data_IF_584841196605
#
_entry.id   IF_584841196605
#
_cell.length_a   1.000
_cell.length_b   1.000
_cell.length_c   1.000
_cell.angle_alpha   90.00
_cell.angle_beta   90.00
_cell.angle_gamma   90.00
#
_symmetry.space_group_name_H-M   'P 1'
#
loop_
_entity.id
_entity.type
_entity.pdbx_description
1 polymer ?
#
# COMPACT_ATOMS: atom_id res chain seq x y z
N UNK A 1 1.65 2.55 17.67
CA UNK A 1 3.19 2.82 17.33
C UNK A 1 3.22 3.40 16.46
N UNK A 2 3.31 4.98 16.90
CA UNK A 2 3.69 6.05 16.04
C UNK A 2 4.40 5.98 14.67
N UNK A 3 4.24 5.95 13.36
CA UNK A 3 5.10 5.52 12.16
C UNK A 3 6.69 6.72 12.48
N UNK A 4 7.14 6.02 13.03
CA UNK A 4 8.66 7.44 13.33
C UNK A 4 8.76 7.67 11.99
N UNK A 5 8.52 7.04 10.64
CA UNK A 5 9.08 7.78 9.61
C UNK A 5 8.40 8.96 8.70
N UNK A 6 6.74 8.61 9.15
CA UNK A 6 5.52 9.70 9.63
C UNK A 6 6.39 10.88 10.19
N UNK A 7 6.45 10.69 11.53
CA UNK A 7 7.45 11.71 12.81
C UNK A 7 8.07 12.69 11.82
N UNK A 8 9.12 11.63 11.36
CA UNK A 8 10.12 12.70 10.83
C UNK A 8 9.73 13.63 9.52
N UNK A 9 8.68 13.60 8.35
CA UNK A 9 8.53 14.10 7.79
C UNK A 9 7.31 15.07 8.01
N UNK A 10 6.41 15.07 9.53
CA UNK A 10 5.81 15.84 10.14
C UNK A 10 6.39 17.36 10.17
N UNK A 11 8.12 16.65 11.13
CA UNK A 11 8.62 17.71 11.19
C UNK A 11 9.60 18.58 10.50
N UNK A 12 9.20 18.40 8.80
CA UNK A 12 9.56 19.09 7.74
C UNK A 12 8.45 19.67 7.38
N UNK A 13 7.15 19.64 7.82
CA UNK A 13 6.27 20.72 7.26
C UNK A 13 5.90 22.05 8.44
N UNK A 14 4.92 22.97 7.57
CA UNK A 14 5.21 24.23 8.34
C UNK A 14 3.61 23.61 9.11
N UNK A 15 4.44 23.81 10.77
CA UNK A 15 3.44 23.80 11.49
C UNK A 15 3.25 25.05 12.80
N UNK A 16 3.13 25.60 11.83
CA UNK A 16 2.85 27.39 12.34
C UNK A 16 1.39 27.58 13.26
N UNK A 17 0.72 27.83 14.02
CA UNK A 17 -0.61 27.43 14.22
C UNK A 17 -1.42 26.06 14.56
N UNK A 18 -0.53 24.89 14.78
CA UNK A 18 -0.66 24.01 15.18
C UNK A 18 -0.14 23.46 16.35
N UNK A 19 -0.55 22.54 16.90
CA UNK A 19 0.04 22.52 18.24
C UNK A 19 0.24 20.70 18.44
N UNK A 20 1.71 20.17 18.61
CA UNK A 20 2.07 18.92 18.13
C UNK A 20 1.33 18.43 19.29
N UNK A 21 0.94 17.10 18.98
CA UNK A 21 0.11 16.07 20.12
C UNK A 21 0.97 14.84 19.91
N UNK A 22 1.53 14.26 20.87
CA UNK A 22 2.52 13.31 20.97
C UNK A 22 1.37 12.72 21.12
N UNK A 23 0.19 12.03 22.44
CA UNK A 23 -0.50 11.32 22.99
C UNK A 23 -1.92 12.14 23.14
N UNK A 24 -2.36 10.89 22.37
CA UNK A 24 -3.59 11.33 22.19
C UNK A 24 -4.92 11.28 23.39
N UNK A 25 -4.22 10.62 24.20
CA UNK A 25 -4.82 10.32 26.25
C UNK A 25 -5.00 11.74 26.76
N UNK A 26 -3.75 12.30 26.11
CA UNK A 26 -3.48 13.61 27.34
C UNK A 26 -3.28 14.56 26.50
N UNK A 27 -4.46 15.53 25.51
CA UNK A 27 -4.64 16.88 25.23
C UNK A 27 -4.37 17.63 25.62
N UNK A 28 -3.88 19.12 25.20
CA UNK A 28 -3.92 20.04 25.90
C UNK A 28 -5.23 20.76 25.63
N UNK A 29 -5.80 22.22 25.65
CA UNK A 29 -6.83 22.80 25.43
C UNK A 29 -6.77 22.80 24.46
N UNK A 30 -7.56 22.50 23.04
CA UNK A 30 -7.78 22.39 21.84
C UNK A 30 -9.15 22.61 21.01
N UNK A 31 -8.99 23.23 20.50
CA UNK A 31 -10.60 23.68 19.58
C UNK A 31 -11.03 22.50 18.95
N UNK A 32 -9.97 21.92 18.02
CA UNK A 32 -9.93 20.55 17.12
C UNK A 32 -8.65 19.51 17.37
N UNK A 33 -8.52 19.11 16.30
CA UNK A 33 -7.56 17.74 16.41
C UNK A 33 -7.26 17.80 14.98
N UNK A 34 -6.29 17.44 14.28
CA UNK A 34 -6.14 16.81 13.03
C UNK A 34 -5.04 15.33 13.36
N UNK A 35 -5.89 14.44 12.93
CA UNK A 35 -5.01 12.78 13.14
C UNK A 35 -4.44 13.02 11.61
N UNK A 36 -3.37 13.12 11.27
CA UNK A 36 -2.41 12.29 10.36
C UNK A 36 -1.84 10.52 10.61
N UNK A 37 -2.91 10.00 9.93
CA UNK A 37 -2.55 8.29 10.36
C UNK A 37 -2.87 7.80 8.91
N UNK A 38 -2.05 6.74 8.64
CA UNK A 38 -2.38 5.14 7.95
C UNK A 38 -3.05 4.59 8.45
N UNK A 39 -3.65 4.35 9.28
CA UNK A 39 -4.29 2.82 9.84
C UNK A 39 -5.94 3.04 9.71
N UNK A 40 -6.93 2.34 9.74
CA UNK A 40 -8.32 2.45 8.93
C UNK A 40 -9.15 3.14 10.51
N UNK A 41 -8.64 2.63 11.72
CA UNK A 41 -9.22 3.51 12.87
C UNK A 41 -8.45 4.78 13.85
N UNK A 42 -8.99 5.38 14.48
CA UNK A 42 -8.87 6.16 15.49
C UNK A 42 -9.41 5.83 16.68
N UNK A 43 -8.76 6.32 17.85
CA UNK A 43 -9.46 5.99 19.35
C UNK A 43 -10.63 7.02 19.61
N UNK A 44 -10.84 6.94 20.36
CA UNK A 44 -11.80 7.49 20.77
C UNK A 44 -11.62 9.01 21.33
N UNK A 45 -11.82 10.12 20.84
CA UNK A 45 -11.54 11.02 21.03
C UNK A 45 -12.51 12.54 21.67
N UNK A 46 -12.56 13.17 22.62
CA UNK A 46 -13.51 14.01 23.06
C UNK A 46 -13.34 15.65 22.52
N UNK A 47 -12.71 15.53 21.44
CA UNK A 47 -12.33 16.98 20.68
C UNK A 47 -13.20 16.88 19.03
N UNK A 48 -13.59 17.57 18.81
CA UNK A 48 -13.52 17.42 17.30
C UNK A 48 -12.36 17.28 16.64
N UNK A 49 -12.58 16.65 15.71
CA UNK A 49 -11.18 16.08 14.75
C UNK A 49 -11.59 15.71 13.56
N UNK A 50 -10.35 15.89 12.47
CA UNK A 50 -10.64 15.37 11.38
C UNK A 50 -9.46 13.99 10.98
N UNK A 51 -9.60 13.25 10.71
CA UNK A 51 -8.32 12.37 9.98
C UNK A 51 -7.64 12.21 8.73
N UNK A 52 -6.34 12.87 8.64
CA UNK A 52 -6.02 12.87 7.48
C UNK A 52 -5.26 11.72 6.89
N UNK A 53 -5.62 11.49 5.89
CA UNK A 53 -4.64 9.81 5.30
C UNK A 53 -4.10 10.34 4.62
N UNK A 54 -2.54 10.16 4.31
CA UNK A 54 -1.49 10.14 3.27
C UNK A 54 -1.89 9.13 2.60
N UNK A 55 -1.68 9.33 1.15
CA UNK A 55 -1.35 8.33 0.36
C UNK A 55 0.09 8.07 0.01
N UNK A 56 0.01 6.68 0.95
CA UNK A 56 1.47 6.29 0.82
C UNK A 56 1.29 4.82 0.48
N UNK A 57 0.24 4.16 1.11
CA UNK A 57 0.44 2.35 0.23
C UNK A 57 0.78 2.11 -0.68
N UNK A 58 1.49 1.26 -1.05
CA UNK A 58 1.49 1.08 -2.72
C UNK A 58 1.66 -1.02 -2.11
N UNK A 59 0.64 -1.50 -3.51
CA UNK A 59 0.29 -2.76 -3.83
C UNK A 59 1.31 -3.58 -4.82
N UNK A 60 1.64 -4.06 -5.14
CA UNK A 60 2.44 -5.16 -5.94
C UNK A 60 1.50 -6.03 -6.48
N UNK A 61 0.63 -6.27 -7.43
CA UNK A 61 0.14 -7.64 -7.68
C UNK A 61 0.67 -8.05 -8.86
N UNK A 62 0.32 -9.55 -8.46
CA UNK A 62 0.08 -10.89 -9.27
C UNK A 62 -1.01 -11.60 -9.21
N UNK A 63 -1.39 -12.14 -10.35
CA UNK A 63 -2.46 -12.44 -11.21
C UNK A 63 -2.54 -13.62 -12.03
N UNK A 64 -3.06 -14.45 -12.56
CA UNK A 64 -3.43 -15.31 -13.61
C UNK A 64 -4.41 -14.31 -14.45
N UNK A 65 -3.97 -14.94 -15.91
CA UNK A 65 -4.45 -14.05 -16.85
C UNK A 65 -6.10 -14.14 -16.17
N UNK A 66 -6.88 -12.96 -16.70
CA UNK A 66 -8.50 -12.76 -16.63
C UNK A 66 -8.70 -13.07 -15.35
N UNK A 67 -8.33 -12.85 -14.33
CA UNK A 67 -8.73 -12.86 -12.86
C UNK A 67 -9.89 -11.55 -12.93
N UNK A 68 -10.66 -12.21 -12.39
CA UNK A 68 -12.14 -10.85 -12.01
C UNK A 68 -11.46 -9.79 -11.09
N UNK A 69 -12.33 -8.50 -11.62
CA UNK A 69 -12.28 -7.63 -10.52
C UNK A 69 -12.68 -7.69 -9.43
N UNK A 70 -13.95 -8.54 -9.09
CA UNK A 70 -14.29 -8.49 -7.91
C UNK A 70 -13.42 -9.22 -6.93
N UNK A 71 -12.63 -10.42 -7.44
CA UNK A 71 -11.81 -10.93 -6.54
C UNK A 71 -10.44 -10.17 -6.33
N UNK A 72 -10.05 -9.36 -7.08
CA UNK A 72 -8.87 -9.02 -6.90
C UNK A 72 -9.01 -7.49 -5.77
N UNK A 73 -10.51 -7.26 -5.93
CA UNK A 73 -10.97 -6.18 -5.16
C UNK A 73 -11.09 -6.57 -3.80
N UNK A 74 -12.30 -7.80 -3.60
CA UNK A 74 -11.98 -8.50 -2.12
C UNK A 74 -10.91 -8.61 -1.50
N UNK A 75 -9.70 -9.44 -2.39
CA UNK A 75 -8.40 -9.79 -1.69
C UNK A 75 -7.28 -8.18 -1.30
N UNK A 76 -7.45 -7.51 -2.05
CA UNK A 76 -6.58 -6.31 -1.68
C UNK A 76 -7.47 -5.69 -0.39
N UNK A 77 -8.81 -5.03 -0.23
CA UNK A 77 -9.82 -4.59 0.61
C UNK A 77 -9.12 -5.95 1.70
N UNK A 78 -9.33 -7.06 1.85
CA UNK A 78 -8.43 -8.07 3.08
C UNK A 78 -6.83 -7.74 3.34
N UNK A 79 -6.69 -7.44 2.31
CA UNK A 79 -5.03 -7.03 2.47
C UNK A 79 -4.45 -5.88 3.08
N UNK A 80 -5.56 -4.99 2.93
CA UNK A 80 -5.10 -3.71 3.58
C UNK A 80 -5.59 -3.77 4.74
N UNK A 81 -6.72 -4.23 5.44
CA UNK A 81 -7.66 -4.39 6.66
C UNK A 81 -6.70 -5.47 7.55
N UNK A 82 -6.30 -6.52 6.82
CA UNK A 82 -4.89 -7.36 7.65
C UNK A 82 -3.81 -6.19 8.34
N UNK A 83 -3.72 -5.45 7.84
CA UNK A 83 -2.55 -4.50 8.31
C UNK A 83 -2.97 -2.99 8.60
N UNK A 84 -4.21 -3.35 9.02
CA UNK A 84 -5.25 -1.99 9.49
C UNK A 84 -5.14 -0.70 8.85
N UNK A 85 -4.73 -0.64 7.55
CA UNK A 85 -4.63 -0.04 6.81
C UNK A 85 -5.56 1.10 6.00
N UNK A 86 -5.87 2.52 6.29
CA UNK A 86 -7.21 3.22 5.71
C UNK A 86 -7.14 2.66 3.96
N UNK A 87 -8.17 2.64 3.47
CA UNK A 87 -8.32 2.28 2.27
C UNK A 87 -7.71 3.54 1.20
N UNK A 88 -8.16 4.99 1.94
CA UNK A 88 -7.72 5.84 1.11
C UNK A 88 -5.98 6.27 1.24
N UNK A 89 -5.41 5.51 1.79
CA UNK A 89 -3.68 5.42 1.87
C UNK A 89 -2.83 4.91 0.80
N UNK A 90 -4.05 4.13 0.02
CA UNK A 90 -3.15 3.49 -1.44
C UNK A 90 -2.89 4.94 -2.56
N UNK A 91 -1.63 4.80 -2.88
CA UNK A 91 -1.14 5.55 -3.51
C UNK A 91 -0.93 4.71 -5.06
N UNK A 92 -0.68 3.66 -5.06
CA UNK A 92 -0.53 2.84 -6.57
C UNK A 92 -0.44 1.83 -6.74
N UNK A 93 -0.84 1.12 -7.59
CA UNK A 93 -0.40 -0.74 -7.74
C UNK A 93 0.38 -1.14 -9.13
N UNK A 94 1.18 -1.88 -8.62
CA UNK A 94 2.11 -2.37 -9.38
C UNK A 94 1.99 -3.54 -10.20
N UNK A 95 2.71 -3.95 -10.62
CA UNK A 95 3.02 -5.05 -11.79
C UNK A 95 3.60 -5.37 -12.76
N UNK A 96 3.54 -6.95 -12.98
CA UNK A 96 4.58 -6.84 -14.39
C UNK A 96 3.90 -6.17 -16.32
N UNK A 97 5.02 -6.12 -17.09
CA UNK A 97 4.45 -5.27 -17.88
C UNK A 97 3.59 -5.56 -18.78
N UNK A 98 3.54 -7.52 -18.88
CA UNK A 98 3.03 -8.60 -19.50
C UNK A 98 1.44 -8.29 -19.06
N UNK A 99 0.86 -7.46 -17.69
CA UNK A 99 -0.30 -7.06 -16.85
C UNK A 99 -0.77 -5.76 -17.94
N UNK A 100 0.17 -5.11 -18.83
CA UNK A 100 -0.21 -3.56 -18.46
C UNK A 100 -1.76 -3.34 -19.56
N UNK A 101 -2.15 -4.71 -20.09
CA UNK A 101 -3.31 -4.99 -20.09
C UNK A 101 -4.49 -5.24 -20.00
N UNK A 102 -4.36 -5.19 -18.37
CA UNK A 102 -5.00 -7.05 -18.00
C UNK A 102 -6.54 -6.22 -17.61
N UNK A 103 -7.27 -6.15 -17.60
CA UNK A 103 -8.86 -5.83 -17.65
C UNK A 103 -9.35 -5.87 -15.83
N UNK A 104 -9.37 -6.74 -15.03
CA UNK A 104 -9.27 -7.03 -13.63
C UNK A 104 -8.09 -5.49 -13.21
N UNK A 105 -7.09 -5.62 -13.45
CA UNK A 105 -5.62 -4.99 -12.47
C UNK A 105 -6.64 -3.27 -13.16
N UNK A 106 -6.69 -3.11 -13.94
CA UNK A 106 -7.09 -1.81 -14.63
C UNK A 106 -8.47 -0.94 -14.05
N UNK A 107 -9.82 -2.18 -13.74
CA UNK A 107 -10.38 -1.95 -13.22
C UNK A 107 -10.37 -1.76 -11.61
N UNK A 108 -9.74 -2.25 -10.83
CA UNK A 108 -9.29 -2.36 -9.95
C UNK A 108 -8.06 -0.91 -9.50
N UNK A 109 -7.35 -0.64 -10.14
CA UNK A 109 -6.53 1.10 -10.06
C UNK A 109 -8.19 2.29 -10.01
N UNK A 110 -8.66 2.02 -11.50
CA UNK A 110 -9.57 2.65 -11.78
C UNK A 110 -10.34 2.77 -10.37
N UNK A 111 -11.09 1.79 -9.87
CA UNK A 111 -11.79 2.28 -8.52
C UNK A 111 -10.99 2.28 -7.67
N UNK A 112 -10.31 2.15 -7.14
CA UNK A 112 -9.33 2.83 -6.33
C UNK A 112 -9.09 4.53 -6.56
N UNK A 113 -9.09 4.88 -7.34
CA UNK A 113 -8.68 6.21 -8.10
C UNK A 113 -6.48 6.47 -8.20
N UNK A 114 -6.72 5.13 -8.15
CA UNK A 114 -4.74 5.26 -8.18
C UNK A 114 -4.32 5.10 -9.45
N UNK A 115 -2.56 5.53 -9.85
CA UNK A 115 -2.19 4.94 -10.97
C UNK A 115 -2.00 3.45 -10.61
N UNK A 116 -2.17 2.94 -11.75
CA UNK A 116 -1.03 1.25 -12.38
C UNK A 116 -0.07 1.55 -13.03
N UNK A 117 0.81 1.25 -12.31
CA UNK A 117 2.05 1.09 -12.59
C UNK A 117 2.89 -0.54 -12.97
N UNK A 118 3.68 -0.48 -14.23
CA UNK A 118 3.83 -1.67 -14.04
C UNK A 118 5.86 -2.04 -14.90
N UNK A 119 6.14 -2.93 -14.31
CA UNK A 119 7.32 -2.84 -14.16
C UNK A 119 7.98 -4.01 -15.71
N UNK A 120 9.08 -3.45 -16.52
CA UNK A 120 9.86 -4.83 -17.50
C UNK A 120 10.24 -6.24 -16.16
N UNK A 121 10.26 -7.32 -16.95
CA UNK A 121 10.40 -8.76 -16.10
C UNK A 121 12.45 -8.06 -15.54
N UNK A 122 12.86 -7.85 -16.39
CA UNK A 122 14.42 -7.34 -15.69
C UNK A 122 14.16 -6.05 -14.87
N UNK A 123 13.64 -5.47 -14.72
CA UNK A 123 13.78 -4.24 -13.48
C UNK A 123 13.19 -4.85 -12.32
N UNK A 124 12.14 -6.12 -12.50
CA UNK A 124 11.32 -7.16 -11.25
C UNK A 124 12.54 -8.19 -11.05
N UNK A 125 13.35 -8.65 -11.84
CA UNK A 125 14.53 -9.83 -11.74
C UNK A 125 15.70 -9.09 -10.43
N UNK A 126 15.97 -7.68 -10.78
CA UNK A 126 16.96 -7.09 -9.66
C UNK A 126 16.59 -7.65 -8.26
N UNK A 127 14.93 -7.41 -8.42
CA UNK A 127 14.51 -7.77 -6.35
C UNK A 127 13.79 -8.76 -6.29
N UNK A 128 14.14 -9.86 -7.27
CA UNK A 128 13.43 -11.18 -7.10
C UNK A 128 14.02 -11.87 -6.14
N UNK A 129 15.08 -11.40 -5.52
CA UNK A 129 15.98 -12.73 -4.76
C UNK A 129 15.18 -12.33 -3.27
N UNK A 130 14.62 -10.91 -3.19
CA UNK A 130 14.09 -11.05 -1.78
C UNK A 130 12.94 -12.07 -1.33
N UNK A 131 12.32 -12.71 -2.56
CA UNK A 131 10.93 -13.25 -2.26
C UNK A 131 10.97 -14.60 -3.12
N UNK A 132 9.92 -15.83 -2.11
CA UNK A 132 9.80 -16.76 -2.81
C UNK A 132 9.88 -17.28 -3.98
N UNK A 133 10.57 -17.59 -5.27
CA UNK A 133 10.12 -17.58 -6.50
C UNK A 133 9.53 -19.00 -6.66
N UNK A 134 8.20 -18.60 -7.61
CA UNK A 134 8.03 -19.77 -8.17
C UNK A 134 8.41 -20.30 -9.67
N UNK A 135 8.32 -21.67 -10.34
CA UNK A 135 8.76 -22.16 -11.10
C UNK A 135 7.57 -21.49 -12.20
N UNK A 136 6.73 -21.53 -12.19
CA UNK A 136 5.80 -21.47 -12.77
C UNK A 136 5.77 -19.87 -13.35
N UNK A 137 5.51 -18.84 -12.56
CA UNK A 137 6.01 -17.52 -12.73
C UNK A 137 7.11 -17.38 -13.30
N UNK A 138 8.09 -18.03 -12.96
CA UNK A 138 9.22 -18.32 -14.13
C UNK A 138 9.19 -18.42 -15.78
N UNK A 139 8.91 -19.31 -15.73
CA UNK A 139 8.34 -20.06 -17.10
C UNK A 139 7.42 -19.31 -17.83
N UNK A 140 6.67 -18.45 -17.26
CA UNK A 140 5.31 -17.69 -17.78
C UNK A 140 5.79 -16.55 -18.00
N UNK A 141 6.28 -15.54 -17.06
CA UNK A 141 6.70 -13.99 -16.93
C UNK A 141 8.58 -14.15 -17.03
N UNK A 142 9.15 -15.18 -17.09
CA UNK A 142 10.35 -14.48 -17.41
C UNK A 142 11.37 -14.04 -15.05
N UNK A 143 10.62 -14.16 -14.64
CA UNK A 143 10.44 -13.81 -13.37
C UNK A 143 10.07 -14.61 -12.53
N UNK A 144 10.88 -14.99 -11.27
CA UNK A 144 10.13 -16.14 -9.95
C UNK A 144 9.16 -15.62 -9.32
N UNK A 145 9.15 -14.18 -9.00
CA UNK A 145 8.38 -13.54 -8.37
C UNK A 145 7.74 -12.18 -9.03
N UNK A 146 6.09 -11.14 -8.78
CA UNK A 146 5.72 -10.60 -8.97
C UNK A 146 5.51 -9.21 -8.34
N UNK A 147 4.61 -9.73 -7.33
CA UNK A 147 3.74 -8.92 -6.60
C UNK A 147 5.45 -8.36 -5.56
N UNK A 148 5.88 -8.89 -5.07
CA UNK A 148 6.90 -8.68 -4.07
C UNK A 148 7.93 -7.53 -4.44
N UNK A 149 8.23 -8.00 -5.91
CA UNK A 149 9.30 -7.00 -6.53
C UNK A 149 8.50 -5.60 -7.26
N UNK A 150 7.17 -6.02 -7.58
CA UNK A 150 6.51 -4.33 -7.70
C UNK A 150 6.30 -3.87 -6.43
N UNK A 151 6.03 -4.51 -5.29
CA UNK A 151 6.20 -3.45 -4.45
C UNK A 151 7.36 -2.24 -4.27
N UNK A 152 8.32 -3.53 -4.04
CA UNK A 152 9.73 -3.31 -3.48
C UNK A 152 9.92 -2.23 -4.71
N UNK A 153 9.68 -1.63 -5.78
CA UNK A 153 9.92 -0.90 -6.39
C UNK A 153 9.29 0.16 -6.23
N UNK A 154 8.34 0.10 -5.75
CA UNK A 154 6.88 1.61 -5.61
C UNK A 154 7.19 1.61 -4.26
N UNK A 155 7.57 1.22 -3.21
CA UNK A 155 8.32 1.70 -1.67
C UNK A 155 9.54 1.79 -1.25
N UNK A 156 10.85 1.76 -2.58
CA UNK A 156 11.94 1.85 -2.34
C UNK A 156 12.93 0.47 -1.22
N UNK A 157 11.55 -0.58 -1.43
CA UNK A 157 12.03 -1.81 -0.40
C UNK A 157 11.27 -1.98 1.40
N UNK A 158 10.26 -0.47 1.57
CA UNK A 158 9.65 -0.39 2.29
C UNK A 158 8.31 -1.36 2.52
N UNK A 159 8.84 -2.60 2.95
CA UNK A 159 7.76 -3.55 2.87
C UNK A 159 6.90 -3.98 3.92
N UNK A 160 5.14 -4.11 4.03
CA UNK A 160 4.20 -4.12 5.13
C UNK A 160 3.84 -5.38 5.09
N UNK A 161 4.01 -6.28 5.87
CA UNK A 161 3.41 -7.67 6.54
C UNK A 161 3.61 -8.55 5.62
N UNK A 162 3.02 -9.55 5.33
CA UNK A 162 3.31 -10.50 4.76
C UNK A 162 2.17 -10.82 3.28
N UNK A 163 3.07 -11.04 2.45
CA UNK A 163 2.68 -11.08 1.31
C UNK A 163 1.07 -12.22 1.33
N UNK A 164 0.34 -11.51 0.58
CA UNK A 164 -1.45 -12.46 0.37
C UNK A 164 -1.05 -13.66 -0.66
N UNK A 165 -1.34 -14.70 -0.56
CA UNK A 165 -0.92 -15.89 -1.85
C UNK A 165 -2.72 -16.54 -1.30
N UNK A 166 -3.59 -16.63 -2.44
CA UNK A 166 -4.81 -17.16 -2.49
C UNK A 166 -5.42 -16.58 -3.73
N UNK A 167 -6.31 -18.20 -4.43
CA UNK A 167 -6.61 -18.17 -5.35
C UNK A 167 -6.23 -17.38 -6.49
N UNK A 168 -4.41 -17.65 -6.99
CA UNK A 168 -3.91 -17.20 -8.08
C UNK A 168 -3.54 -15.90 -8.15
N UNK A 169 -4.22 -15.43 -6.60
CA UNK A 169 -3.46 -13.76 -7.12
C UNK A 169 -2.42 -13.46 -5.66
N UNK A 170 -1.37 -12.62 -5.82
CA UNK A 170 -0.18 -12.34 -4.45
C UNK A 170 -0.52 -10.90 -4.78
N UNK A 171 -0.49 -10.62 -3.58
CA UNK A 171 -0.65 -9.28 -2.92
C UNK A 171 0.17 -8.73 -2.42
N UNK A 172 1.65 -7.98 -2.40
CA UNK A 172 2.31 -7.55 -1.32
C UNK A 172 2.16 -6.04 -1.39
N UNK A 173 1.84 -5.68 0.19
CA UNK A 173 2.38 -4.01 0.47
C UNK A 173 3.51 -3.68 0.82
N UNK A 174 3.67 -2.11 0.36
CA UNK A 174 5.04 -1.42 0.72
C UNK A 174 4.21 0.14 1.18
N UNK A 175 5.27 0.79 1.86
CA UNK A 175 5.25 2.36 2.35
C UNK A 175 6.23 3.26 1.46
N UNK A 176 5.45 4.21 0.24
CA UNK A 176 5.86 5.19 -0.25
C UNK A 176 6.50 6.16 0.72
N UNK A 177 7.70 6.85 0.48
CA UNK A 177 8.21 8.05 0.98
C UNK A 177 7.50 9.09 -0.22
#
# INVERSE_FOLDING_TARGET
>A
MVDAELTEEIGQCDIRGFIPVDDLQRLPELDALICVSLRNDLPELSVLHWKLVPQRVVAGIGCRRDTPFPLLATLLARQLEAQKLDPLALKAIGSVTLKKGEPGLIQLASCCRVPFKTFTAEALREFEHHFPGSGFVRKTVGVGSVSGPAAWLLSQGQLLGETLREQGVTITLGVAH
#
